data_IF_215205909154
#
_entry.id   IF_215205909154
#
_cell.length_a   1.000
_cell.length_b   1.000
_cell.length_c   1.000
_cell.angle_alpha   90.00
_cell.angle_beta   90.00
_cell.angle_gamma   90.00
#
_symmetry.space_group_name_H-M   'P 1'
#
loop_
_entity.id
_entity.type
_entity.pdbx_description
1 polymer ?
#
# COMPACT_ATOMS: atom_id res chain seq x y z
N UNK A 1 -10.72 -11.03 -8.56
CA UNK A 1 -9.29 -11.49 -8.78
C UNK A 1 -9.43 -12.73 -7.31
N UNK A 2 -10.30 -12.66 -6.54
CA UNK A 2 -10.30 -14.20 -5.42
C UNK A 2 -10.80 -15.21 -6.61
N UNK A 3 -11.95 -15.41 -7.86
CA UNK A 3 -12.46 -16.53 -8.34
C UNK A 3 -11.85 -17.12 -9.27
N UNK A 4 -10.69 -15.82 -9.54
CA UNK A 4 -9.75 -16.79 -11.14
C UNK A 4 -8.99 -17.46 -10.39
N UNK A 5 -8.79 -17.10 -8.84
CA UNK A 5 -7.58 -18.26 -8.33
C UNK A 5 -8.30 -19.35 -7.34
N UNK A 6 -9.50 -19.31 -7.23
CA UNK A 6 -9.87 -20.83 -6.93
C UNK A 6 -10.05 -21.39 -8.10
N UNK A 7 -10.73 -20.96 -9.26
CA UNK A 7 -10.46 -21.70 -10.71
C UNK A 7 -8.98 -22.28 -11.10
N UNK A 8 -8.12 -21.31 -10.79
CA UNK A 8 -7.39 -21.93 -11.32
C UNK A 8 -6.46 -23.06 -10.68
N UNK A 9 -7.01 -22.88 -8.62
CA UNK A 9 -6.50 -24.13 -7.79
C UNK A 9 -7.59 -25.16 -8.54
N UNK A 10 -8.70 -25.15 -8.39
CA UNK A 10 -9.90 -26.55 -8.78
C UNK A 10 -9.28 -26.76 -9.87
N UNK A 11 -8.72 -26.28 -11.06
CA UNK A 11 -7.81 -26.91 -12.01
C UNK A 11 -6.65 -27.83 -12.22
N UNK A 12 -5.74 -27.20 -11.22
CA UNK A 12 -4.48 -27.72 -11.17
C UNK A 12 -5.10 -29.43 -9.93
N UNK A 13 -5.82 -28.85 -8.62
CA UNK A 13 -6.43 -30.10 -8.48
C UNK A 13 -6.94 -31.02 -9.42
N UNK A 14 -7.63 -31.10 -10.18
CA UNK A 14 -7.92 -31.71 -11.21
C UNK A 14 -7.30 -32.49 -11.90
N UNK A 15 -6.35 -31.78 -12.44
CA UNK A 15 -5.56 -32.20 -13.08
C UNK A 15 -4.42 -33.29 -12.56
N UNK A 16 -3.89 -33.10 -10.90
CA UNK A 16 -2.94 -33.95 -10.25
C UNK A 16 -3.50 -35.22 -9.63
N UNK A 17 -5.28 -35.19 -9.54
CA UNK A 17 -5.99 -36.13 -9.09
C UNK A 17 -6.66 -36.74 -10.99
N UNK A 18 -6.65 -36.54 -11.71
CA UNK A 18 -6.80 -37.19 -13.05
C UNK A 18 -5.21 -37.87 -13.15
N UNK A 19 -3.96 -37.50 -13.31
CA UNK A 19 -2.57 -38.06 -13.88
C UNK A 19 -2.54 -39.25 -12.49
N UNK A 20 -2.83 -38.89 -11.03
CA UNK A 20 -2.91 -40.05 -10.21
C UNK A 20 -4.01 -40.97 -10.50
N UNK A 21 -4.63 -40.78 -10.77
CA UNK A 21 -6.11 -41.78 -11.31
C UNK A 21 -5.22 -42.40 -12.61
N UNK A 22 -4.71 -41.90 -13.71
CA UNK A 22 -4.15 -42.80 -14.51
C UNK A 22 -3.24 -43.60 -14.12
N UNK A 23 -2.04 -43.04 -13.40
CA UNK A 23 -1.10 -43.86 -12.74
C UNK A 23 -1.56 -45.41 -12.30
N UNK A 24 -2.53 -44.68 -11.38
CA UNK A 24 -3.31 -45.99 -10.54
C UNK A 24 -3.56 -47.12 -11.50
N UNK A 25 -4.35 -46.51 -11.95
CA UNK A 25 -4.76 -47.48 -13.20
C UNK A 25 -4.23 -48.39 -14.09
N UNK A 26 -2.81 -47.81 -14.95
CA UNK A 26 -1.96 -48.41 -15.76
C UNK A 26 -1.26 -49.28 -15.10
N UNK A 27 -1.03 -49.96 -13.95
CA UNK A 27 -0.80 -51.22 -13.54
C UNK A 27 -0.94 -52.67 -13.31
N UNK A 28 -2.09 -52.79 -14.37
CA UNK A 28 -3.33 -53.91 -14.43
C UNK A 28 -3.08 -54.18 -15.69
N UNK A 29 -2.33 -53.99 -16.38
CA UNK A 29 -2.84 -55.11 -18.05
C UNK A 29 -0.99 -55.70 -18.82
N UNK A 30 -1.27 -56.96 -18.61
CA UNK A 30 -0.39 -57.93 -19.36
C UNK A 30 -1.29 -59.00 -18.92
N UNK A 31 -1.33 -60.07 -19.97
CA UNK A 31 -0.35 -60.96 -21.26
C UNK A 31 -0.97 -61.08 -22.36
N UNK A 32 -0.28 -61.08 -23.39
CA UNK A 32 -0.24 -62.67 -24.61
C UNK A 32 0.42 -62.24 -25.78
N UNK A 33 1.41 -62.77 -26.24
CA UNK A 33 2.14 -63.29 -27.48
C UNK A 33 2.02 -62.36 -28.27
N UNK A 34 2.64 -62.59 -29.80
CA UNK A 34 2.70 -62.92 -30.99
C UNK A 34 3.42 -61.72 -31.92
N UNK A 35 3.09 -60.36 -31.09
CA UNK A 35 3.26 -59.32 -32.08
C UNK A 35 4.34 -58.34 -31.84
N UNK A 36 4.79 -58.93 -31.03
CA UNK A 36 6.13 -58.16 -30.13
C UNK A 36 7.37 -57.41 -30.76
N UNK A 37 7.57 -57.46 -31.98
CA UNK A 37 9.36 -57.33 -32.45
C UNK A 37 9.12 -55.47 -33.66
N UNK A 38 7.81 -55.45 -33.51
CA UNK A 38 7.68 -54.61 -34.59
C UNK A 38 7.25 -52.94 -33.73
N UNK A 39 6.15 -53.64 -31.99
CA UNK A 39 6.08 -52.64 -31.45
C UNK A 39 6.67 -52.23 -30.63
N UNK A 40 7.67 -53.09 -30.06
CA UNK A 40 8.91 -52.69 -29.23
C UNK A 40 9.51 -51.51 -29.12
N UNK A 41 9.78 -51.23 -30.72
CA UNK A 41 10.49 -49.93 -30.77
C UNK A 41 9.55 -48.62 -30.77
N UNK A 42 8.31 -48.83 -31.24
CA UNK A 42 7.21 -47.53 -31.33
C UNK A 42 6.77 -47.81 -29.44
N UNK A 43 6.87 -48.61 -28.86
CA UNK A 43 6.57 -48.58 -27.40
C UNK A 43 7.45 -47.98 -26.38
N UNK A 44 8.69 -48.41 -26.51
CA UNK A 44 10.09 -48.15 -26.12
C UNK A 44 10.23 -46.33 -26.73
N UNK A 45 9.92 -45.81 -27.76
CA UNK A 45 9.45 -44.38 -27.92
C UNK A 45 8.46 -43.55 -26.95
N UNK A 46 7.09 -44.74 -27.09
CA UNK A 46 6.47 -43.64 -26.43
C UNK A 46 5.95 -43.70 -24.65
N UNK A 47 7.02 -44.72 -23.97
CA UNK A 47 6.71 -44.84 -23.06
C UNK A 47 8.25 -44.05 -22.23
N UNK A 48 9.54 -43.75 -23.00
CA UNK A 48 10.11 -42.55 -22.81
C UNK A 48 9.53 -41.15 -23.06
N UNK A 49 8.38 -41.16 -24.09
CA UNK A 49 7.60 -39.65 -23.60
C UNK A 49 6.84 -39.81 -22.57
N UNK A 50 6.17 -40.72 -22.32
CA UNK A 50 5.55 -40.54 -21.05
C UNK A 50 5.99 -40.39 -19.41
N UNK A 51 7.44 -41.21 -19.80
CA UNK A 51 8.43 -41.05 -18.80
C UNK A 51 8.67 -39.34 -18.06
N UNK A 52 9.17 -38.93 -19.07
CA UNK A 52 9.93 -37.82 -19.20
C UNK A 52 8.86 -36.60 -19.55
N UNK A 53 7.66 -36.51 -19.73
CA UNK A 53 6.82 -35.50 -20.20
C UNK A 53 5.71 -35.40 -18.51
N UNK A 54 5.68 -36.76 -18.18
CA UNK A 54 4.87 -36.54 -16.36
C UNK A 54 5.21 -35.78 -15.56
N UNK A 55 6.76 -36.06 -15.26
CA UNK A 55 7.47 -35.63 -14.21
C UNK A 55 7.82 -34.24 -14.83
N UNK A 56 7.78 -33.48 -16.03
CA UNK A 56 8.42 -32.17 -16.42
C UNK A 56 6.91 -31.48 -16.11
N UNK A 57 5.90 -32.03 -16.51
CA UNK A 57 4.31 -31.28 -15.93
C UNK A 57 4.31 -30.88 -14.71
N UNK A 58 4.65 -31.87 -13.98
CA UNK A 58 4.56 -32.08 -12.32
C UNK A 58 5.90 -30.94 -11.84
N UNK A 59 7.10 -30.67 -12.26
CA UNK A 59 8.14 -30.12 -11.87
C UNK A 59 7.43 -28.19 -12.68
N UNK A 60 6.72 -28.39 -13.63
CA UNK A 60 5.73 -27.41 -14.09
C UNK A 60 4.69 -26.95 -13.15
N UNK A 61 4.16 -27.77 -12.83
CA UNK A 61 3.23 -27.30 -11.37
C UNK A 61 3.92 -26.68 -10.12
N UNK A 62 4.89 -27.48 -9.73
CA UNK A 62 6.03 -26.86 -8.75
C UNK A 62 6.61 -25.88 -9.04
N UNK A 63 7.07 -25.64 -10.00
CA UNK A 63 7.91 -24.08 -10.01
C UNK A 63 6.67 -23.07 -10.17
N UNK A 64 5.68 -23.22 -10.27
CA UNK A 64 4.31 -22.28 -10.92
C UNK A 64 4.15 -21.34 -9.46
N UNK A 65 4.12 -22.63 -8.46
CA UNK A 65 3.44 -21.97 -7.09
C UNK A 65 4.06 -21.28 -6.48
N UNK A 66 5.73 -20.84 -6.92
CA UNK A 66 6.33 -19.93 -6.12
C UNK A 66 6.11 -18.58 -6.89
N UNK A 67 6.26 -18.54 -7.87
CA UNK A 67 5.94 -17.51 -8.88
C UNK A 67 4.72 -17.19 -8.39
N UNK A 68 3.73 -17.18 -8.41
CA UNK A 68 2.47 -16.80 -7.89
C UNK A 68 2.62 -16.06 -6.37
N UNK A 69 3.03 -16.89 -5.74
CA UNK A 69 3.34 -16.38 -4.24
C UNK A 69 4.04 -15.45 -4.14
N UNK A 70 4.89 -15.10 -5.05
CA UNK A 70 6.13 -13.80 -4.89
C UNK A 70 5.37 -12.80 -5.64
N UNK A 71 4.66 -12.82 -6.51
CA UNK A 71 3.84 -11.89 -7.26
C UNK A 71 2.67 -11.40 -6.64
N UNK A 72 1.70 -12.11 -5.81
CA UNK A 72 0.97 -12.12 -4.88
C UNK A 72 1.23 -11.23 -3.11
N UNK A 73 2.92 -11.70 -3.04
CA UNK A 73 3.45 -11.11 -1.75
C UNK A 73 3.67 -9.34 -2.08
N UNK A 74 3.85 -9.24 -2.59
CA UNK A 74 3.78 -7.85 -3.11
C UNK A 74 2.44 -6.89 -2.86
N UNK A 75 1.30 -8.02 -3.36
CA UNK A 75 0.53 -7.35 -3.67
C UNK A 75 0.02 -7.25 -2.17
N UNK A 76 -0.16 -8.32 -1.61
CA UNK A 76 -0.74 -8.09 0.11
C UNK A 76 0.31 -7.27 0.72
N UNK A 77 1.73 -6.97 0.59
CA UNK A 77 2.26 -6.32 1.30
C UNK A 77 2.08 -5.11 1.15
N UNK A 78 1.73 -4.71 -0.26
CA UNK A 78 0.93 -2.79 -0.50
C UNK A 78 -0.45 -2.70 -0.21
N UNK A 79 -1.06 -3.87 0.05
CA UNK A 79 -2.59 -3.44 0.64
C UNK A 79 -2.20 -3.47 2.36
N UNK A 80 -1.38 -4.14 3.41
CA UNK A 80 -1.35 -3.89 4.55
C UNK A 80 -0.69 -2.50 4.64
N UNK A 81 0.16 -1.54 3.72
CA UNK A 81 0.52 -0.30 3.66
C UNK A 81 -0.75 0.44 3.51
N UNK A 82 -1.24 -0.08 2.60
CA UNK A 82 -2.40 0.73 2.24
C UNK A 82 -3.62 1.36 3.17
N UNK A 83 -3.93 -0.14 4.18
CA UNK A 83 -4.69 0.38 4.99
C UNK A 83 -4.33 1.31 6.07
N UNK A 84 -3.13 1.34 6.48
CA UNK A 84 -2.22 2.16 7.16
C UNK A 84 -2.25 3.72 6.92
N UNK A 85 -2.80 3.76 5.33
CA UNK A 85 -3.03 5.32 4.93
C UNK A 85 -4.11 5.65 4.40
N UNK A 86 -5.03 4.75 4.03
CA UNK A 86 -6.73 5.14 4.44
C UNK A 86 -7.26 5.72 5.41
N UNK A 87 -7.01 7.14 5.58
CA UNK A 87 -8.24 8.24 6.65
C UNK A 87 -7.67 7.76 7.82
N UNK A 88 -6.47 8.47 8.12
CA UNK A 88 -6.01 9.17 9.44
C UNK A 88 -6.76 10.74 9.48
N UNK A 89 -8.09 10.52 9.72
CA UNK A 89 -8.13 11.85 10.26
C UNK A 89 -7.15 13.33 10.60
N UNK A 90 -7.36 13.99 9.71
CA UNK A 90 -6.29 15.30 10.04
C UNK A 90 -6.34 15.52 11.68
N UNK A 91 -5.35 14.89 12.52
CA UNK A 91 -5.08 15.23 13.67
C UNK A 91 -3.64 15.55 14.31
N UNK A 92 -3.79 16.51 14.51
CA UNK A 92 -1.92 17.19 15.31
C UNK A 92 -1.68 16.54 16.15
N UNK A 93 -1.03 15.47 16.61
CA UNK A 93 -0.21 15.31 17.09
C UNK A 93 1.43 16.01 18.57
N UNK A 94 1.01 15.85 19.67
CA UNK A 94 2.03 16.22 20.37
C UNK A 94 3.16 16.54 19.75
N UNK A 95 3.57 15.41 19.53
CA UNK A 95 4.51 15.05 18.25
C UNK A 95 5.16 15.73 17.73
N UNK A 96 4.22 16.22 16.66
CA UNK A 96 4.13 17.44 15.14
C UNK A 96 4.49 18.54 15.87
N UNK A 97 4.59 18.91 16.74
CA UNK A 97 4.59 20.12 17.73
C UNK A 97 6.29 20.70 17.61
N UNK A 98 6.55 21.95 16.99
CA UNK A 98 7.58 21.84 16.28
C UNK A 98 8.44 23.00 17.30
N UNK A 99 7.76 24.35 16.93
CA UNK A 99 8.20 25.49 18.36
C UNK A 99 7.23 26.24 18.83
N UNK A 100 7.66 26.91 19.98
CA UNK A 100 6.27 27.76 20.69
C UNK A 100 6.57 28.99 20.01
N UNK A 101 5.61 30.28 20.06
CA UNK A 101 6.07 31.42 19.50
C UNK A 101 5.31 32.08 20.53
N UNK A 102 4.84 33.54 20.29
CA UNK A 102 4.11 34.46 21.02
C UNK A 102 3.41 35.20 19.76
N UNK A 103 2.10 35.59 19.79
CA UNK A 103 1.26 35.96 18.50
C UNK A 103 2.10 36.81 17.86
N UNK A 104 3.14 38.29 18.64
CA UNK A 104 3.93 39.28 17.37
C UNK A 104 4.93 38.68 16.87
N UNK A 105 5.96 37.46 17.28
CA UNK A 105 6.99 37.28 16.91
C UNK A 105 5.96 35.82 15.59
N UNK A 106 4.80 35.18 15.62
CA UNK A 106 4.55 35.27 14.50
C UNK A 106 3.92 36.27 13.43
N UNK A 107 3.80 37.45 13.90
CA UNK A 107 3.39 38.05 12.98
C UNK A 107 4.30 38.67 12.56
N UNK A 108 5.36 39.21 12.97
CA UNK A 108 6.76 39.69 12.28
C UNK A 108 7.30 38.42 11.23
N UNK A 109 7.33 37.42 11.88
CA UNK A 109 7.70 36.34 10.68
C UNK A 109 6.87 36.46 9.71
N UNK A 110 5.27 36.08 9.83
CA UNK A 110 4.76 36.24 8.67
C UNK A 110 4.23 37.23 7.71
N UNK A 111 4.99 38.30 8.37
CA UNK A 111 4.45 39.52 7.76
C UNK A 111 5.12 39.77 6.21
N UNK A 112 4.11 40.04 5.13
CA UNK A 112 4.57 40.20 3.71
C UNK A 112 5.00 41.17 3.63
N UNK A 113 5.88 41.49 3.13
CA UNK A 113 6.52 42.91 2.59
C UNK A 113 6.71 42.92 1.14
N UNK A 114 5.75 43.48 0.70
CA UNK A 114 5.81 44.16 -0.83
C UNK A 114 6.39 45.00 -1.33
N UNK A 115 7.59 45.16 -1.80
CA UNK A 115 8.43 45.95 -1.99
C UNK A 115 8.14 47.11 -2.81
N UNK A 116 7.31 47.02 -3.85
CA UNK A 116 6.70 47.66 -4.32
C UNK A 116 5.18 48.62 -3.71
N UNK A 117 5.27 48.20 -2.63
CA UNK A 117 4.46 48.73 -1.93
C UNK A 117 2.55 48.41 -2.25
N UNK A 118 2.77 47.71 -3.26
CA UNK A 118 1.19 47.39 -4.02
C UNK A 118 0.05 46.76 -2.85
N UNK A 119 1.00 45.96 -2.10
CA UNK A 119 0.22 44.61 -1.05
C UNK A 119 0.09 46.01 0.20
N UNK A 120 -0.80 45.63 1.37
CA UNK A 120 -0.44 45.72 2.77
C UNK A 120 0.46 45.24 3.47
N UNK A 121 1.06 45.82 4.20
CA UNK A 121 2.23 45.49 5.02
C UNK A 121 1.33 44.68 6.37
N UNK A 122 0.71 43.17 5.84
CA UNK A 122 0.29 42.74 7.15
C UNK A 122 0.54 41.00 7.31
N UNK A 123 0.55 40.76 8.19
CA UNK A 123 0.96 39.08 8.63
C UNK A 123 0.05 38.22 8.04
N UNK A 124 0.15 36.83 7.07
CA UNK A 124 -0.06 36.30 6.66
C UNK A 124 -1.04 36.73 5.39
N UNK A 125 -0.88 38.40 4.85
CA UNK A 125 -1.67 38.90 3.95
C UNK A 125 -2.58 39.04 3.59
N UNK A 126 -3.63 37.94 2.53
CA UNK A 126 -5.00 37.73 2.45
C UNK A 126 -5.36 36.77 3.79
N UNK A 127 -4.91 36.39 4.40
CA UNK A 127 -5.21 35.39 5.51
C UNK A 127 -5.57 35.89 6.70
N UNK A 128 -5.17 37.00 7.07
CA UNK A 128 -4.63 38.18 8.00
C UNK A 128 -6.19 37.68 9.25
N UNK A 129 -7.34 38.48 8.02
CA UNK A 129 -8.26 37.76 9.02
C UNK A 129 -9.14 36.70 9.85
N UNK A 130 -8.59 35.98 9.19
CA UNK A 130 -8.63 34.71 9.73
C UNK A 130 -7.73 33.82 10.91
N UNK A 131 -6.34 34.81 10.69
CA UNK A 131 -5.61 35.02 11.97
C UNK A 131 -5.87 35.60 12.97
N UNK A 132 -6.39 36.96 12.72
CA UNK A 132 -7.27 37.78 13.83
C UNK A 132 -8.17 36.82 14.34
N UNK A 133 -9.11 35.96 13.50
CA UNK A 133 -10.39 35.33 14.20
C UNK A 133 -9.75 33.91 15.23
N UNK A 134 -8.22 33.79 14.55
CA UNK A 134 -7.68 32.84 15.67
C UNK A 134 -7.26 33.12 16.89
N UNK A 135 -6.53 33.97 16.81
CA UNK A 135 -6.00 35.29 17.83
C UNK A 135 -6.91 35.42 18.98
N UNK A 136 -8.31 35.96 18.35
CA UNK A 136 -9.60 36.24 19.80
C UNK A 136 -9.91 35.07 20.38
N UNK A 137 -9.40 33.56 20.07
CA UNK A 137 -9.68 32.97 20.69
C UNK A 137 -8.44 32.27 22.22
N UNK A 138 -7.46 32.95 21.79
CA UNK A 138 -6.68 32.88 23.24
C UNK A 138 -7.28 33.45 24.62
N UNK A 139 -7.01 32.37 25.11
CA UNK A 139 -6.71 32.83 27.08
C UNK A 139 -5.57 32.90 27.51
N UNK A 140 -5.61 33.58 28.57
CA UNK A 140 -4.16 34.14 29.28
C UNK A 140 -3.44 33.11 29.40
N UNK A 141 -3.56 31.59 29.76
CA UNK A 141 -2.57 30.65 29.80
C UNK A 141 -2.31 30.22 28.64
N UNK A 142 -3.25 30.23 27.19
CA UNK A 142 -2.74 29.12 26.38
C UNK A 142 -1.25 29.67 25.56
N UNK A 143 -0.84 28.84 24.95
CA UNK A 143 0.59 28.67 24.57
C UNK A 143 -0.01 28.48 22.88
N UNK A 144 0.74 29.01 21.91
CA UNK A 144 0.98 29.47 20.26
C UNK A 144 1.64 28.16 20.21
N UNK A 145 1.54 27.18 19.60
CA UNK A 145 2.87 26.15 18.72
C UNK A 145 2.65 25.84 17.54
N UNK A 146 4.02 26.47 16.37
CA UNK A 146 3.90 25.50 15.26
C UNK A 146 4.08 24.06 14.91
N UNK A 147 3.39 23.90 13.90
CA UNK A 147 3.22 22.40 13.79
C UNK A 147 3.45 21.91 12.30
N UNK A 148 4.15 20.87 12.30
CA UNK A 148 4.40 20.25 10.51
C UNK A 148 4.15 19.01 10.55
N UNK A 149 3.04 18.65 9.96
CA UNK A 149 2.14 17.37 9.92
C UNK A 149 2.70 16.96 8.24
N UNK A 150 2.87 15.73 8.24
CA UNK A 150 2.56 14.57 6.97
C UNK A 150 1.62 14.11 6.44
N UNK A 151 0.45 14.13 5.44
CA UNK A 151 -0.43 13.25 5.16
C UNK A 151 -0.60 12.53 4.21
N UNK A 152 -0.73 11.76 3.84
CA UNK A 152 -1.03 10.83 2.63
C UNK A 152 -2.57 11.47 2.17
N UNK A 153 -3.38 12.17 0.93
CA UNK A 153 -4.19 12.39 0.58
C UNK A 153 -4.76 10.77 -0.18
N UNK A 154 -6.10 10.89 -0.33
CA UNK A 154 -6.59 10.08 -1.38
C UNK A 154 -6.01 9.17 -2.09
N UNK A 155 -4.99 10.11 -3.12
CA UNK A 155 -4.28 10.20 -4.24
C UNK A 155 -2.91 9.19 -4.35
N UNK A 156 -3.17 9.09 -2.62
CA UNK A 156 -1.16 8.54 -2.40
C UNK A 156 -0.03 9.67 -2.41
N UNK A 157 -0.83 10.61 -2.87
CA UNK A 157 0.38 12.05 -2.63
C UNK A 157 0.51 12.71 -1.68
N UNK A 158 1.74 12.76 -0.82
CA UNK A 158 2.00 12.93 0.67
C UNK A 158 1.69 14.52 0.57
N UNK A 159 0.67 15.22 1.08
CA UNK A 159 0.51 16.78 1.99
C UNK A 159 1.20 17.06 2.59
N UNK A 160 2.09 18.45 2.44
CA UNK A 160 2.42 18.78 4.02
C UNK A 160 1.63 19.85 4.46
N UNK A 161 0.94 19.37 5.92
CA UNK A 161 0.48 20.88 6.06
C UNK A 161 0.73 21.52 7.50
N UNK A 162 1.36 22.59 7.54
CA UNK A 162 1.99 23.22 8.21
C UNK A 162 0.93 24.31 8.82
N UNK A 163 1.28 24.83 10.09
CA UNK A 163 0.63 25.85 10.71
C UNK A 163 0.58 26.21 12.28
N UNK A 164 -0.30 26.51 12.84
CA UNK A 164 -0.50 27.03 14.31
C UNK A 164 -1.28 26.56 15.03
N UNK A 165 -1.14 25.73 16.35
CA UNK A 165 -2.03 25.68 16.96
C UNK A 165 -1.93 26.37 18.69
N UNK A 166 -3.21 26.15 19.25
CA UNK A 166 -3.19 26.15 20.65
C UNK A 166 -3.22 25.52 21.53
N UNK A 167 -1.87 25.50 22.40
CA UNK A 167 -2.24 24.33 23.49
C UNK A 167 -2.48 25.25 24.65
N UNK A 168 -3.66 24.72 25.18
CA UNK A 168 -4.40 24.98 26.61
C UNK A 168 -4.34 23.80 27.59
N UNK A 169 -3.47 23.73 28.50
CA UNK A 169 -2.94 23.03 30.11
C UNK A 169 -2.36 22.04 29.44
N UNK A 170 -1.66 21.67 28.26
CA UNK A 170 -1.41 20.79 27.24
C UNK A 170 -2.15 19.97 26.51
N UNK A 171 -3.27 19.97 26.13
CA UNK A 171 -4.15 19.85 25.12
C UNK A 171 -4.10 20.85 23.71
N UNK A 172 -4.36 19.63 23.33
CA UNK A 172 -4.43 20.63 21.24
C UNK A 172 -5.91 21.14 21.23
N UNK A 173 -6.15 22.39 21.10
CA UNK A 173 -6.76 23.15 21.13
C UNK A 173 -7.42 23.60 19.57
N UNK A 174 -8.07 24.20 19.61
CA UNK A 174 -8.10 25.51 17.69
C UNK A 174 -6.80 25.36 17.00
N UNK A 175 -7.04 24.98 15.81
CA UNK A 175 -5.50 25.34 14.96
C UNK A 175 -5.73 26.54 13.77
N UNK A 176 -4.94 26.68 13.28
CA UNK A 176 -4.57 27.52 12.18
C UNK A 176 -3.62 27.11 10.80
N UNK A 177 -4.08 26.89 10.10
CA UNK A 177 -3.42 26.33 9.20
C UNK A 177 -3.33 27.44 7.93
N UNK A 178 -1.30 27.36 8.00
CA UNK A 178 -0.80 28.53 6.79
C UNK A 178 -0.64 27.70 5.51
N UNK A 179 0.06 26.84 5.67
CA UNK A 179 0.03 25.60 4.55
C UNK A 179 -0.26 24.21 4.33
N UNK A 180 -0.98 24.01 2.82
CA UNK A 180 -1.38 22.69 2.54
C UNK A 180 -0.89 22.67 1.14
N UNK A 181 0.26 21.90 0.91
CA UNK A 181 0.65 21.23 -0.26
C UNK A 181 1.30 20.07 -0.28
#
# INVERSE_FOLDING_TARGET
MKLLLYIYLAAGIATAAAVLLHNLTSHQEQPRTGLETLTAQAKRRQVWIKVITAPILVALILLAWPLVLILLWDELRSRKNRETYTTRPFRIATRDLVRCFTVEQIEDLECVRDPLGAAPCVPFGHLYASWQQFTEQLLPDDVIWSFSTRRLCEFKQTIFEDGYVILRGGEIGPHYLTRSA
#
